data_IF_958706329728
#
_entry.id   IF_958706329728
#
_cell.length_a   1.000
_cell.length_b   1.000
_cell.length_c   1.000
_cell.angle_alpha   90.00
_cell.angle_beta   90.00
_cell.angle_gamma   90.00
#
_symmetry.space_group_name_H-M   'P 1'
#
loop_
_entity.id
_entity.type
_entity.pdbx_description
1 polymer ?
#
# COMPACT_ATOMS: atom_id res chain seq x y z
N UNK A 1 5.49 11.59 3.76
CA UNK A 1 6.20 10.26 4.28
C UNK A 1 5.79 9.09 4.13
N UNK A 2 5.52 8.23 3.22
CA UNK A 2 4.82 6.94 3.22
C UNK A 2 5.08 6.38 4.48
N UNK A 3 4.30 5.94 5.67
CA UNK A 3 4.06 5.06 6.57
C UNK A 3 4.42 3.48 6.45
N UNK A 4 4.82 3.14 5.11
CA UNK A 4 4.86 1.59 5.28
C UNK A 4 4.93 1.29 3.72
N UNK A 5 4.89 -0.29 3.71
CA UNK A 5 4.78 -0.95 2.14
C UNK A 5 4.35 -2.45 2.04
N UNK A 6 4.21 -2.33 0.72
CA UNK A 6 3.47 -4.00 0.33
C UNK A 6 4.60 -5.15 0.42
N UNK A 7 3.95 -6.21 1.12
CA UNK A 7 5.23 -7.15 1.15
C UNK A 7 4.22 -8.35 0.86
N UNK A 8 4.61 -9.76 0.66
CA UNK A 8 4.79 -11.13 0.44
C UNK A 8 4.67 -11.81 1.33
N UNK A 9 3.71 -12.69 1.99
CA UNK A 9 3.82 -13.61 3.29
C UNK A 9 3.71 -15.01 2.50
N UNK A 10 4.67 -15.20 2.42
CA UNK A 10 5.07 -16.35 1.59
C UNK A 10 4.14 -17.69 2.60
N UNK A 11 4.08 -17.52 3.36
CA UNK A 11 3.25 -18.68 4.08
C UNK A 11 1.98 -18.60 3.58
N UNK A 12 1.23 -17.91 4.12
CA UNK A 12 -0.07 -17.11 3.88
C UNK A 12 -0.06 -17.37 2.05
N UNK A 13 0.81 -17.38 1.18
CA UNK A 13 0.69 -16.19 -0.26
C UNK A 13 0.21 -15.13 -0.35
N UNK A 14 -0.02 -14.37 0.94
CA UNK A 14 -0.94 -12.63 1.14
C UNK A 14 -0.09 -11.76 1.13
N UNK A 15 -0.72 -10.50 0.16
CA UNK A 15 0.02 -9.79 0.27
C UNK A 15 -0.73 -8.94 1.18
N UNK A 16 0.42 -8.30 1.93
CA UNK A 16 -0.12 -7.49 3.59
C UNK A 16 0.76 -6.40 2.94
N UNK A 17 0.44 -5.22 4.07
CA UNK A 17 0.69 -3.81 4.15
C UNK A 17 1.77 -3.57 5.46
N UNK A 18 2.65 -3.79 5.51
CA UNK A 18 3.81 -3.54 6.72
C UNK A 18 3.82 -1.68 7.07
N UNK A 19 3.11 -1.33 8.06
CA UNK A 19 3.15 -0.25 9.09
C UNK A 19 5.07 -0.02 9.32
N UNK A 20 5.29 1.71 8.60
CA UNK A 20 6.48 1.50 9.98
C UNK A 20 5.77 2.52 10.85
N UNK A 21 5.75 2.98 12.20
CA UNK A 21 5.91 3.70 12.79
C UNK A 21 6.88 4.30 14.14
N UNK A 22 6.89 5.50 14.49
CA UNK A 22 7.80 5.79 15.29
C UNK A 22 7.27 5.83 16.65
N UNK A 23 7.52 5.52 17.46
CA UNK A 23 6.44 5.35 18.79
C UNK A 23 7.54 6.02 19.96
N UNK A 24 6.48 7.02 21.25
CA UNK A 24 6.78 7.85 22.12
C UNK A 24 7.48 6.84 22.74
N UNK A 25 7.93 6.76 24.11
CA UNK A 25 8.85 6.71 24.85
C UNK A 25 7.94 5.36 26.03
N UNK A 26 6.63 5.93 25.70
CA UNK A 26 5.33 5.09 26.48
C UNK A 26 5.56 3.71 25.15
N UNK A 27 6.18 3.61 23.99
CA UNK A 27 6.05 2.44 23.59
C UNK A 27 4.58 2.53 23.04
N UNK A 28 3.42 2.94 22.99
CA UNK A 28 2.61 2.82 22.72
C UNK A 28 1.83 3.78 21.54
N UNK A 29 0.77 2.69 20.53
CA UNK A 29 0.22 3.70 19.43
C UNK A 29 -0.80 4.44 19.92
N UNK A 30 -1.03 5.76 19.71
CA UNK A 30 -2.23 6.24 20.38
C UNK A 30 -3.25 6.37 19.29
N UNK A 31 -4.53 5.92 19.75
CA UNK A 31 -5.53 6.31 18.82
C UNK A 31 -5.30 6.83 17.75
N UNK A 32 -5.28 8.29 17.65
CA UNK A 32 -4.70 8.92 16.49
C UNK A 32 -3.68 8.54 15.20
N UNK A 33 -2.87 8.08 15.90
CA UNK A 33 -1.72 7.21 14.95
C UNK A 33 -2.40 5.88 14.47
N UNK A 34 -2.92 4.86 15.20
CA UNK A 34 -3.90 4.11 14.60
C UNK A 34 -4.65 4.28 13.22
N UNK A 35 -5.35 5.32 13.60
CA UNK A 35 -6.35 6.04 12.27
C UNK A 35 -5.50 6.21 11.28
N UNK A 36 -4.27 7.04 11.86
CA UNK A 36 -3.54 7.19 10.36
C UNK A 36 -2.72 6.24 10.16
N UNK A 37 -2.45 4.95 10.37
CA UNK A 37 -2.00 3.42 9.43
C UNK A 37 -2.83 3.58 8.84
N UNK A 38 -4.62 3.28 9.75
CA UNK A 38 -5.01 2.73 8.41
C UNK A 38 -5.53 3.31 7.15
N UNK A 39 -5.65 4.96 7.50
CA UNK A 39 -6.02 5.45 6.39
C UNK A 39 -5.10 5.36 5.26
N UNK A 40 -3.26 5.20 5.51
CA UNK A 40 -2.32 5.73 5.10
C UNK A 40 -2.02 3.81 4.19
N UNK A 41 -2.84 2.93 4.43
CA UNK A 41 -2.81 1.58 3.94
C UNK A 41 -3.92 1.57 3.37
N UNK A 42 -4.91 2.07 3.43
CA UNK A 42 -6.14 2.25 2.20
C UNK A 42 -5.65 3.17 1.16
N UNK A 43 -4.97 4.38 1.57
CA UNK A 43 -4.94 4.93 0.19
C UNK A 43 -3.52 4.02 -0.44
N UNK A 44 -2.67 3.25 0.16
CA UNK A 44 -1.97 2.70 -0.33
C UNK A 44 -2.44 1.46 -1.25
N UNK A 45 -3.20 0.76 -0.98
CA UNK A 45 -4.22 -0.23 -1.52
C UNK A 45 -5.02 0.61 -2.78
N UNK A 46 -5.84 1.85 -2.42
CA UNK A 46 -6.42 2.60 -3.71
C UNK A 46 -4.89 2.76 -4.53
N UNK A 47 -4.20 2.98 -4.50
CA UNK A 47 -2.86 3.60 -5.45
C UNK A 47 -2.48 2.12 -6.40
N UNK A 48 -2.31 1.26 -5.46
CA UNK A 48 -1.61 0.29 -5.69
C UNK A 48 -2.53 -1.08 -6.83
N UNK A 49 -3.54 -1.03 -6.14
CA UNK A 49 -4.68 -1.86 -6.93
C UNK A 49 -4.59 -2.14 -8.29
N UNK A 50 -5.01 -1.26 -8.91
CA UNK A 50 -4.97 -1.94 -10.37
C UNK A 50 -3.43 -2.08 -11.10
N UNK A 51 -2.05 -1.61 -9.75
CA UNK A 51 -0.55 -2.69 -10.10
C UNK A 51 -1.02 -3.96 -10.22
N UNK A 52 -1.61 -4.66 -8.94
CA UNK A 52 -2.01 -5.65 -8.73
C UNK A 52 -2.92 -6.63 -9.40
N UNK A 53 -3.89 -6.03 -10.17
CA UNK A 53 -4.84 -6.40 -11.13
C UNK A 53 -3.88 -6.44 -12.51
N UNK A 54 -3.18 -5.73 -12.62
CA UNK A 54 -2.43 -6.03 -14.08
C UNK A 54 -1.35 -7.28 -13.86
N UNK A 55 -0.91 -7.08 -13.15
CA UNK A 55 0.18 -8.07 -12.92
C UNK A 55 -0.43 -9.25 -12.29
N UNK A 56 -1.35 -9.87 -11.54
CA UNK A 56 -1.85 -10.60 -11.17
C UNK A 56 -3.59 -11.24 -12.40
N UNK A 57 -4.03 -10.75 -12.81
CA UNK A 57 -5.00 -10.88 -13.53
C UNK A 57 -4.44 -10.69 -15.22
N UNK A 58 -3.69 -9.88 -14.84
CA UNK A 58 -3.47 -8.97 -16.61
C UNK A 58 -2.11 -9.59 -17.40
N UNK A 59 -1.29 -10.07 -16.83
CA UNK A 59 -0.29 -11.26 -17.21
C UNK A 59 1.30 -9.79 -17.65
N UNK A 60 0.90 -8.91 -17.50
CA UNK A 60 1.96 -7.41 -17.35
C UNK A 60 3.30 -8.16 -16.62
N UNK A 61 4.10 -7.07 -17.25
CA UNK A 61 5.54 -7.02 -16.53
C UNK A 61 5.51 -6.61 -15.07
N UNK A 62 6.17 -6.62 -14.48
CA UNK A 62 6.07 -5.66 -13.31
C UNK A 62 6.41 -4.05 -13.20
N UNK A 63 7.37 -4.35 -14.22
CA UNK A 63 7.26 -2.67 -14.37
C UNK A 63 6.44 -1.95 -15.42
N UNK A 64 5.41 -2.76 -15.95
CA UNK A 64 4.33 -1.89 -16.91
C UNK A 64 3.27 -1.98 -15.99
N UNK A 65 3.24 -2.78 -15.03
CA UNK A 65 1.77 -2.93 -14.34
C UNK A 65 2.22 -1.83 -12.98
N UNK A 66 3.36 -1.73 -12.66
CA UNK A 66 3.76 -0.52 -11.58
C UNK A 66 3.69 1.18 -12.56
N UNK A 67 4.21 1.56 -14.04
CA UNK A 67 4.00 2.20 -14.24
C UNK A 67 1.94 2.99 -14.82
N UNK A 68 1.49 1.91 -14.73
CA UNK A 68 0.00 1.80 -15.35
C UNK A 68 -1.11 2.40 -13.89
N UNK A 69 0.30 2.35 -12.77
CA UNK A 69 -0.24 2.48 -11.11
C UNK A 69 0.16 3.80 -10.48
N UNK A 70 1.51 4.37 -11.58
CA UNK A 70 1.92 5.46 -10.79
C UNK A 70 1.20 6.70 -11.77
N UNK A 71 0.14 7.19 -12.76
CA UNK A 71 -0.47 7.53 -13.43
C UNK A 71 -1.53 7.67 -12.36
N UNK A 72 -1.15 9.39 -11.58
CA UNK A 72 -2.36 9.93 -11.17
C UNK A 72 -3.41 10.82 -12.18
N UNK A 73 -4.75 10.05 -12.09
CA UNK A 73 -5.60 10.62 -12.50
C UNK A 73 -5.59 12.39 -12.33
N UNK A 74 -5.21 12.99 -12.78
CA UNK A 74 -5.29 14.63 -13.12
C UNK A 74 -7.19 14.73 -13.10
N UNK A 75 -7.56 14.86 -12.52
CA UNK A 75 -9.00 15.23 -12.55
C UNK A 75 -9.63 15.34 -13.82
N UNK A 76 -10.81 14.68 -14.43
CA UNK A 76 -11.31 14.26 -15.28
C UNK A 76 -12.07 13.53 -15.94
N UNK A 77 -12.39 12.28 -15.48
CA UNK A 77 -13.35 11.72 -16.15
C UNK A 77 -14.58 12.14 -16.50
#
# INVERSE_FOLDING_TARGET
>A
LWTGHFDLWTEDNAIVFRNAAILPENGTIEPGQAVAFIRAAGEAIDRFYPAFNFLVWGGKKPNEALEASLFETAGNA
#
